data_IF_969638690262
#
_entry.id   IF_969638690262
#
_cell.length_a   1.000
_cell.length_b   1.000
_cell.length_c   1.000
_cell.angle_alpha   90.00
_cell.angle_beta   90.00
_cell.angle_gamma   90.00
#
_symmetry.space_group_name_H-M   'P 1'
#
loop_
_entity.id
_entity.type
_entity.pdbx_description
1 polymer ?
#
# COMPACT_ATOMS: atom_id res chain seq x y z
N UNK A 1 -11.87 66.89 16.72
CA UNK A 1 -12.75 66.19 15.68
C UNK A 1 -12.24 64.68 15.42
N UNK A 2 -13.01 64.03 16.29
CA UNK A 2 -12.62 62.61 16.45
C UNK A 2 -12.35 61.82 15.33
N UNK A 3 -11.00 60.66 15.94
CA UNK A 3 -10.98 59.45 14.94
C UNK A 3 -11.32 58.51 15.88
N UNK A 4 -12.55 57.81 15.21
CA UNK A 4 -13.07 56.64 15.82
C UNK A 4 -12.04 54.98 15.49
N UNK A 5 -11.79 54.48 16.66
CA UNK A 5 -10.81 53.61 16.43
C UNK A 5 -12.19 52.29 16.58
N UNK A 6 -12.26 51.73 15.71
CA UNK A 6 -13.08 50.50 15.89
C UNK A 6 -12.05 49.18 16.52
N UNK A 7 -11.92 48.56 17.32
CA UNK A 7 -11.55 47.82 17.44
C UNK A 7 -12.12 46.35 17.06
N UNK A 8 -11.85 45.12 16.50
CA UNK A 8 -12.57 43.96 16.00
C UNK A 8 -12.06 43.29 16.35
N UNK A 9 -12.87 42.69 17.97
CA UNK A 9 -12.23 41.36 18.70
C UNK A 9 -12.42 40.67 17.48
N UNK A 10 -11.02 39.79 17.76
CA UNK A 10 -10.84 38.28 16.48
C UNK A 10 -11.36 37.22 17.44
N UNK A 11 -12.64 36.59 17.28
CA UNK A 11 -13.15 35.10 18.05
C UNK A 11 -12.16 34.06 17.11
N UNK A 12 -11.10 33.24 18.10
CA UNK A 12 -10.52 32.60 17.91
C UNK A 12 -9.78 32.01 18.67
N UNK A 13 -9.64 32.54 19.68
CA UNK A 13 -8.35 31.80 21.01
C UNK A 13 -8.89 31.05 21.62
N UNK A 14 -10.03 30.37 22.00
CA UNK A 14 -10.64 29.54 23.25
C UNK A 14 -11.08 28.29 22.65
N UNK A 15 -11.08 27.50 21.32
CA UNK A 15 -11.24 26.52 21.04
C UNK A 15 -10.13 25.55 20.81
N UNK A 16 -9.02 26.00 20.54
CA UNK A 16 -7.59 25.23 20.31
C UNK A 16 -7.21 24.98 21.68
N UNK A 17 -6.93 25.12 22.83
CA UNK A 17 -6.76 24.99 24.04
C UNK A 17 -7.90 24.17 24.73
N UNK A 18 -8.98 24.00 24.71
CA UNK A 18 -9.91 22.96 25.61
C UNK A 18 -9.46 21.62 24.57
N UNK A 19 -9.40 21.65 23.51
CA UNK A 19 -8.93 20.33 23.18
C UNK A 19 -7.76 19.92 22.84
N UNK A 20 -6.92 20.39 23.76
CA UNK A 20 -5.94 19.69 23.65
C UNK A 20 -5.62 19.40 25.45
N UNK A 21 -6.48 19.68 26.36
CA UNK A 21 -6.46 19.45 27.64
C UNK A 21 -7.13 18.38 27.79
N UNK A 22 -8.40 18.01 27.18
CA UNK A 22 -9.27 16.99 26.63
C UNK A 22 -8.36 15.47 26.77
N UNK A 23 -7.37 15.75 25.62
CA UNK A 23 -6.89 14.61 24.91
C UNK A 23 -5.39 14.34 25.86
N UNK A 24 -4.66 15.26 26.31
CA UNK A 24 -3.78 14.66 27.31
C UNK A 24 -4.34 14.26 28.88
N UNK A 25 -5.49 14.67 29.16
CA UNK A 25 -6.19 13.86 30.12
C UNK A 25 -6.24 12.03 29.78
N UNK A 26 -7.21 11.97 28.66
CA UNK A 26 -7.42 10.63 27.80
C UNK A 26 -5.77 10.12 28.14
N UNK A 27 -4.86 10.39 27.80
CA UNK A 27 -3.62 9.91 27.61
C UNK A 27 -3.23 9.42 28.61
N UNK A 28 -3.19 10.17 29.69
CA UNK A 28 -3.09 9.68 31.21
C UNK A 28 -3.74 8.87 31.73
N UNK A 29 -5.07 8.54 31.68
CA UNK A 29 -6.10 7.48 31.83
C UNK A 29 -5.49 6.34 30.70
N UNK A 30 -5.29 6.58 29.80
CA UNK A 30 -4.67 4.99 29.43
C UNK A 30 -3.13 4.46 29.81
N UNK A 31 -2.37 5.42 30.11
CA UNK A 31 -0.97 5.11 30.65
C UNK A 31 -1.68 4.79 32.17
N UNK A 32 -1.97 5.23 32.64
CA UNK A 32 -2.19 4.74 33.93
C UNK A 32 -2.90 3.36 34.23
N UNK A 33 -4.18 2.89 33.18
CA UNK A 33 -4.65 1.83 33.36
C UNK A 33 -4.15 0.78 32.89
N UNK A 34 -3.03 1.27 31.62
CA UNK A 34 -2.06 0.30 31.41
C UNK A 34 -1.17 -0.27 32.08
N UNK A 35 -0.45 0.48 33.20
CA UNK A 35 0.88 0.30 34.09
C UNK A 35 -0.47 -0.89 35.45
N UNK A 36 -1.50 -0.29 35.70
CA UNK A 36 -2.31 -1.07 36.41
C UNK A 36 -2.69 -2.73 35.90
N UNK A 37 -2.96 -2.81 34.79
CA UNK A 37 -3.27 -3.63 34.10
C UNK A 37 -1.92 -4.73 34.14
N UNK A 38 -0.70 -4.51 34.31
CA UNK A 38 0.48 -5.21 34.52
C UNK A 38 0.66 -5.19 35.75
N UNK A 39 0.52 -4.36 37.31
CA UNK A 39 0.78 -4.17 38.24
C UNK A 39 -0.41 -5.55 38.94
N UNK A 40 -1.29 -5.30 39.27
CA UNK A 40 -2.64 -6.12 39.34
C UNK A 40 -1.99 -7.37 39.37
N UNK A 41 -1.56 -8.45 38.44
CA UNK A 41 -1.74 -9.66 38.68
C UNK A 41 -0.28 -9.68 39.22
N UNK A 42 0.96 -8.73 39.28
CA UNK A 42 2.40 -9.26 39.86
C UNK A 42 2.08 -9.29 41.31
N UNK A 43 1.24 -7.98 41.75
CA UNK A 43 0.79 -7.90 43.24
C UNK A 43 0.16 -9.18 43.96
N UNK A 44 -0.84 -9.65 43.02
CA UNK A 44 -1.87 -11.00 43.29
C UNK A 44 -1.03 -12.23 43.36
N UNK A 45 0.43 -12.44 42.23
CA UNK A 45 0.93 -13.79 42.14
C UNK A 45 2.12 -13.56 42.12
N UNK A 46 2.94 -12.22 42.19
CA UNK A 46 4.06 -11.97 42.13
C UNK A 46 4.76 -12.44 40.94
N UNK A 47 6.09 -13.33 40.71
CA UNK A 47 6.81 -13.56 39.64
C UNK A 47 6.26 -14.68 38.42
N UNK A 48 5.48 -15.48 39.94
CA UNK A 48 4.32 -16.61 39.39
C UNK A 48 3.21 -16.11 38.60
N UNK A 49 2.64 -14.48 38.42
CA UNK A 49 1.65 -14.29 37.19
C UNK A 49 2.28 -14.76 36.31
N UNK A 50 3.75 -14.61 35.50
CA UNK A 50 4.12 -15.04 33.93
C UNK A 50 3.68 -16.24 34.05
N UNK A 51 3.82 -17.24 34.64
CA UNK A 51 3.22 -18.52 34.69
C UNK A 51 1.96 -18.92 34.19
N UNK A 52 1.14 -17.88 34.89
CA UNK A 52 -0.62 -17.75 34.58
C UNK A 52 -0.78 -16.91 33.14
N UNK A 53 0.06 -15.96 32.97
CA UNK A 53 0.10 -15.67 31.70
C UNK A 53 0.61 -16.79 30.76
N UNK A 54 1.05 -17.47 30.44
CA UNK A 54 1.96 -18.57 29.84
C UNK A 54 0.66 -19.84 30.03
N UNK A 55 0.26 -20.15 30.96
CA UNK A 55 -1.76 -21.00 30.67
C UNK A 55 -2.58 -20.72 30.40
N UNK A 56 -2.34 -19.32 30.38
CA UNK A 56 -3.97 -18.50 29.35
C UNK A 56 -3.69 -18.34 28.10
N UNK A 57 -2.04 -18.31 27.22
CA UNK A 57 -1.44 -18.21 26.39
C UNK A 57 -2.04 -20.02 25.83
N UNK A 58 -1.19 -21.04 26.12
CA UNK A 58 -1.52 -22.35 25.93
C UNK A 58 -2.93 -22.71 25.86
N UNK A 59 -3.85 -22.27 26.32
CA UNK A 59 -5.52 -22.70 26.35
C UNK A 59 -5.95 -22.13 24.95
N UNK A 60 -5.44 -20.26 24.95
CA UNK A 60 -5.32 -19.84 23.68
C UNK A 60 -5.44 -20.84 22.37
N UNK A 61 -4.31 -21.07 22.56
CA UNK A 61 -3.59 -21.79 21.27
C UNK A 61 -4.38 -23.35 20.99
N UNK A 62 -4.32 -24.29 22.09
CA UNK A 62 -5.52 -25.08 22.23
C UNK A 62 -7.09 -24.88 21.72
N UNK A 63 -7.30 -24.07 22.10
CA UNK A 63 -8.85 -23.66 21.44
C UNK A 63 -8.51 -23.17 20.04
N UNK A 64 -7.40 -22.72 19.09
CA UNK A 64 -7.52 -22.06 18.23
C UNK A 64 -6.84 -23.78 17.41
N UNK A 65 -6.17 -24.44 18.15
CA UNK A 65 -6.25 -25.54 17.26
C UNK A 65 -7.55 -26.37 16.98
N UNK A 66 -8.31 -26.33 18.24
CA UNK A 66 -9.71 -27.04 18.14
C UNK A 66 -10.36 -26.24 17.29
N UNK A 67 -10.45 -24.86 16.78
CA UNK A 67 -10.98 -24.29 15.77
C UNK A 67 -10.75 -24.76 14.24
N UNK A 68 -9.52 -25.00 14.13
CA UNK A 68 -9.02 -25.39 12.80
C UNK A 68 -9.64 -26.49 12.77
N UNK A 69 -8.96 -27.30 13.47
CA UNK A 69 -9.43 -28.92 13.37
C UNK A 69 -10.80 -28.97 12.81
N UNK A 70 -11.94 -28.39 13.35
CA UNK A 70 -13.22 -28.38 13.27
C UNK A 70 -13.36 -27.67 11.98
N UNK A 71 -13.03 -26.98 11.35
CA UNK A 71 -13.17 -26.40 10.17
C UNK A 71 -12.36 -27.24 9.08
N UNK A 72 -10.94 -27.63 9.24
CA UNK A 72 -10.32 -28.39 8.42
C UNK A 72 -10.61 -30.43 8.27
N UNK A 73 -11.33 -30.69 9.28
CA UNK A 73 -11.39 -31.55 9.12
C UNK A 73 -12.70 -32.05 9.29
N UNK A 74 -13.39 -33.80 9.25
CA UNK A 74 -14.63 -34.15 8.92
C UNK A 74 -14.71 -34.95 9.64
N UNK A 75 -15.52 -36.27 10.17
CA UNK A 75 -15.27 -37.33 11.45
C UNK A 75 -15.30 -36.68 12.70
N UNK A 76 -14.51 -37.86 13.33
CA UNK A 76 -13.88 -37.66 14.52
C UNK A 76 -13.02 -36.63 14.57
N UNK A 77 -12.11 -36.06 14.00
CA UNK A 77 -11.04 -35.21 14.16
C UNK A 77 -12.06 -33.73 14.34
N UNK A 78 -12.54 -33.59 13.81
CA UNK A 78 -13.82 -32.58 13.80
C UNK A 78 -14.43 -32.54 15.07
N UNK A 79 -15.29 -33.40 15.43
CA UNK A 79 -15.70 -34.02 17.06
C UNK A 79 -14.52 -33.38 18.34
N UNK A 80 -13.50 -34.25 17.76
CA UNK A 80 -12.15 -33.81 19.29
C UNK A 80 -11.87 -32.25 19.30
N UNK A 81 -12.47 -31.70 17.88
CA UNK A 81 -11.86 -29.75 17.62
C UNK A 81 -13.16 -29.46 18.25
N UNK A 82 -14.44 -29.53 17.98
CA UNK A 82 -15.44 -28.74 19.18
C UNK A 82 -15.12 -29.37 20.54
N UNK A 83 -14.64 -30.72 21.40
CA UNK A 83 -14.72 -30.81 22.20
C UNK A 83 -13.37 -29.98 22.89
N UNK A 84 -11.98 -29.83 22.15
CA UNK A 84 -10.91 -28.77 22.83
C UNK A 84 -11.05 -27.42 22.54
N UNK A 85 -12.43 -26.77 21.21
CA UNK A 85 -12.40 -25.22 21.73
C UNK A 85 -13.69 -24.97 23.21
N UNK A 86 -14.29 -26.12 23.64
CA UNK A 86 -14.92 -26.02 24.90
C UNK A 86 -14.30 -26.58 25.83
N UNK A 87 -13.15 -27.33 26.14
CA UNK A 87 -12.47 -27.81 27.01
C UNK A 87 -11.32 -27.22 27.46
N UNK A 88 -10.64 -26.54 26.42
CA UNK A 88 -9.80 -25.60 26.97
C UNK A 88 -9.86 -24.29 27.74
N UNK A 89 -11.07 -23.55 27.06
CA UNK A 89 -10.92 -22.65 27.60
C UNK A 89 -11.85 -22.35 28.85
N UNK A 90 -12.29 -23.31 29.01
CA UNK A 90 -13.02 -24.06 30.51
C UNK A 90 -12.49 -24.82 31.61
N UNK A 91 -11.31 -25.32 31.12
CA UNK A 91 -10.12 -26.02 32.38
C UNK A 91 -8.91 -24.82 32.79
N UNK A 92 -8.91 -23.69 31.67
CA UNK A 92 -8.26 -22.44 31.98
C UNK A 92 -8.95 -21.60 33.12
N UNK A 93 -10.32 -21.15 32.39
CA UNK A 93 -11.15 -20.87 33.76
C UNK A 93 -11.20 -21.25 34.87
N UNK A 94 -11.16 -23.18 34.88
CA UNK A 94 -11.20 -23.52 36.38
C UNK A 94 -9.69 -23.03 37.21
N UNK A 95 -9.01 -23.54 36.17
CA UNK A 95 -7.54 -23.13 37.14
C UNK A 95 -7.32 -22.06 37.60
N UNK A 96 -7.65 -20.98 36.71
CA UNK A 96 -7.27 -19.35 37.30
C UNK A 96 -8.18 -19.36 38.47
N UNK A 97 -9.70 -19.90 38.73
CA UNK A 97 -10.35 -19.64 39.57
C UNK A 97 -10.27 -20.43 41.05
N UNK A 98 -9.76 -21.70 40.74
CA UNK A 98 -9.14 -22.62 41.79
C UNK A 98 -7.94 -21.87 42.73
N UNK A 99 -6.68 -21.05 41.91
CA UNK A 99 -5.31 -20.75 41.98
C UNK A 99 -5.55 -19.19 42.55
N UNK A 100 -7.13 -18.45 42.76
CA UNK A 100 -7.75 -17.31 43.22
C UNK A 100 -7.56 -16.55 42.03
N UNK A 101 -6.70 -16.74 40.99
CA UNK A 101 -6.15 -15.62 39.84
C UNK A 101 -7.14 -15.26 39.10
N UNK A 102 -8.46 -15.66 38.73
CA UNK A 102 -9.65 -15.04 38.23
C UNK A 102 -10.00 -13.57 37.88
N UNK A 103 -10.32 -13.32 39.51
CA UNK A 103 -10.46 -11.60 39.64
C UNK A 103 -9.48 -10.86 39.14
N UNK A 104 -7.80 -10.90 39.44
CA UNK A 104 -6.53 -10.27 38.85
C UNK A 104 -6.94 -10.18 37.55
N UNK A 105 -6.86 -11.29 37.15
CA UNK A 105 -7.04 -12.07 35.35
C UNK A 105 -8.25 -11.06 34.94
N UNK A 106 -9.34 -11.16 35.36
CA UNK A 106 -10.52 -10.12 34.88
C UNK A 106 -10.25 -8.52 34.80
N UNK A 107 -9.55 -8.24 35.49
CA UNK A 107 -9.34 -6.95 36.62
C UNK A 107 -8.14 -6.39 35.36
N UNK A 108 -7.19 -7.16 35.47
CA UNK A 108 -6.07 -6.84 34.40
C UNK A 108 -6.71 -6.78 33.16
N UNK A 109 -7.18 -7.64 32.32
CA UNK A 109 -8.15 -7.06 30.92
C UNK A 109 -9.11 -6.28 30.66
N UNK A 110 -9.94 -5.93 31.65
CA UNK A 110 -10.65 -4.92 31.58
C UNK A 110 -10.01 -3.66 32.02
N UNK A 111 -8.84 -3.94 32.50
CA UNK A 111 -8.06 -2.66 32.87
C UNK A 111 -7.03 -2.01 31.20
N UNK A 112 -6.38 -3.36 30.73
CA UNK A 112 -6.19 -3.07 29.48
C UNK A 112 -6.99 -2.75 27.99
N UNK A 113 -8.36 -3.17 28.28
CA UNK A 113 -9.86 -2.64 27.34
C UNK A 113 -9.75 -1.33 27.65
N UNK A 114 -9.88 -0.54 28.68
CA UNK A 114 -9.59 0.79 29.01
C UNK A 114 -8.67 1.19 28.74
N UNK A 115 -7.47 0.91 29.20
CA UNK A 115 -6.00 1.75 28.05
C UNK A 115 -6.04 1.60 26.48
N UNK A 116 -6.57 0.68 25.90
CA UNK A 116 -6.79 0.78 24.29
C UNK A 116 -7.53 1.90 23.97
N UNK A 117 -8.98 1.68 24.98
CA UNK A 117 -10.21 2.39 24.74
C UNK A 117 -9.68 3.88 24.54
N UNK A 118 -8.80 4.56 26.53
CA UNK A 118 -8.93 5.64 26.64
C UNK A 118 -7.91 6.13 25.62
N UNK A 119 -6.53 5.35 24.79
CA UNK A 119 -5.45 5.75 24.12
C UNK A 119 -6.00 6.16 23.04
N UNK A 120 -6.78 5.08 22.14
CA UNK A 120 -8.05 5.81 21.23
C UNK A 120 -8.36 6.92 21.03
N UNK A 121 -9.67 7.35 22.30
CA UNK A 121 -10.07 8.62 22.12
C UNK A 121 -9.18 9.84 22.73
N UNK A 122 -7.93 9.91 23.17
CA UNK A 122 -7.14 10.55 23.27
C UNK A 122 -6.09 10.52 21.66
N UNK A 123 -5.87 9.90 21.42
CA UNK A 123 -5.40 9.96 19.74
C UNK A 123 -6.33 10.38 18.77
N UNK A 124 -7.81 10.55 19.38
CA UNK A 124 -8.58 11.50 18.64
C UNK A 124 -9.16 10.51 17.15
N UNK A 125 -9.81 10.73 16.27
CA UNK A 125 -9.51 9.98 15.16
C UNK A 125 -9.31 10.99 14.04
N UNK A 126 -7.82 11.38 14.53
CA UNK A 126 -7.12 11.77 13.97
C UNK A 126 -6.04 11.37 13.14
N UNK A 127 -6.70 11.10 11.78
CA UNK A 127 -5.73 10.58 10.71
C UNK A 127 -4.32 11.15 11.10
N UNK A 128 -3.66 9.89 11.80
CA UNK A 128 -2.29 9.84 11.24
C UNK A 128 -2.01 9.01 10.22
N UNK A 129 -1.14 10.28 9.48
CA UNK A 129 -1.26 9.90 7.93
C UNK A 129 -0.51 8.66 8.30
N UNK A 130 -0.61 7.57 7.60
CA UNK A 130 0.34 6.39 7.39
C UNK A 130 1.33 6.86 6.87
N UNK A 131 2.49 6.31 7.29
CA UNK A 131 3.82 6.66 6.99
C UNK A 131 3.94 6.84 5.17
N UNK A 132 4.70 8.76 4.83
CA UNK A 132 4.07 8.88 3.77
C UNK A 132 2.87 9.40 2.93
N UNK A 133 1.71 9.60 4.02
CA UNK A 133 0.98 10.13 3.52
C UNK A 133 0.65 11.68 3.82
N UNK A 134 0.57 12.80 3.19
CA UNK A 134 0.47 14.38 3.58
C UNK A 134 -0.91 14.52 3.58
N UNK A 135 -1.15 16.02 4.33
CA UNK A 135 -2.80 17.01 3.95
C UNK A 135 -2.16 17.66 2.64
N UNK A 136 -3.25 17.83 1.46
CA UNK A 136 -2.31 18.39 0.68
C UNK A 136 -2.89 19.78 0.97
N UNK A 137 -2.05 21.02 0.32
CA UNK A 137 -2.19 21.96 0.50
C UNK A 137 -3.77 23.17 0.63
N UNK A 138 -4.54 22.05 -0.03
CA UNK A 138 -5.78 22.55 -0.32
C UNK A 138 -6.40 21.61 -1.46
N UNK A 139 -7.90 21.98 -1.73
CA UNK A 139 -8.53 21.34 -2.84
C UNK A 139 -8.15 21.62 -3.84
N UNK A 140 -8.16 21.31 -5.08
CA UNK A 140 -7.63 21.58 -6.27
C UNK A 140 -8.66 22.56 -6.70
N UNK A 141 -7.95 23.87 -7.18
CA UNK A 141 -9.04 24.68 -8.25
C UNK A 141 -9.58 24.22 -9.51
N UNK A 142 -8.14 23.89 -10.67
CA UNK A 142 -8.65 23.58 -11.46
C UNK A 142 -7.90 21.98 -12.24
N UNK A 143 -9.02 20.91 -11.39
CA UNK A 143 -8.80 19.89 -11.47
C UNK A 143 -8.45 19.34 -12.91
N UNK A 144 -8.30 18.44 -13.74
CA UNK A 144 -8.35 17.93 -15.21
C UNK A 144 -8.25 16.79 -15.06
N UNK A 145 -9.31 15.94 -15.79
CA UNK A 145 -9.01 14.34 -15.86
C UNK A 145 -9.64 13.71 -17.20
N UNK A 146 -8.44 13.43 -17.58
CA UNK A 146 -8.41 12.47 -18.93
C UNK A 146 -8.83 10.97 -19.34
N UNK A 147 -10.08 11.12 -19.74
CA UNK A 147 -10.78 9.81 -19.53
C UNK A 147 -10.84 9.37 -20.89
N UNK A 148 -10.68 7.68 -20.77
CA UNK A 148 -10.62 6.88 -21.83
C UNK A 148 -11.84 6.47 -21.99
N UNK A 149 -12.92 6.30 -23.05
CA UNK A 149 -14.00 6.02 -22.49
C UNK A 149 -14.18 4.24 -23.23
N UNK A 150 -13.18 3.93 -23.79
CA UNK A 150 -12.96 2.26 -24.47
C UNK A 150 -12.19 1.57 -22.74
N UNK A 151 -11.77 2.38 -22.17
CA UNK A 151 -11.11 1.28 -20.78
C UNK A 151 -12.09 0.12 -20.18
N UNK A 152 -11.63 -1.00 -20.37
CA UNK A 152 -12.23 -1.74 -19.01
C UNK A 152 -13.68 -2.32 -19.36
N UNK A 153 -13.86 -2.25 -21.00
CA UNK A 153 -15.31 -2.31 -21.23
C UNK A 153 -16.59 -1.18 -21.39
N UNK A 154 -15.76 0.02 -20.72
CA UNK A 154 -16.53 1.30 -21.02
C UNK A 154 -16.55 1.53 -19.55
N UNK A 155 -16.42 1.44 -18.45
CA UNK A 155 -16.11 1.73 -17.08
C UNK A 155 -16.43 3.39 -16.89
N UNK A 156 -16.21 4.10 -18.33
CA UNK A 156 -16.21 5.24 -17.67
C UNK A 156 -17.70 5.86 -17.83
N UNK A 157 -18.39 5.59 -18.95
CA UNK A 157 -19.83 5.36 -19.28
C UNK A 157 -20.77 4.77 -18.10
N UNK A 158 -20.38 3.32 -17.87
CA UNK A 158 -21.06 2.96 -16.76
C UNK A 158 -20.88 3.10 -15.68
N UNK A 159 -20.27 4.24 -15.45
CA UNK A 159 -19.94 4.61 -13.80
C UNK A 159 -20.58 6.13 -13.96
N UNK A 160 -20.66 7.01 -14.73
CA UNK A 160 -21.43 7.88 -14.96
C UNK A 160 -20.06 8.91 -14.73
N UNK A 161 -18.85 8.60 -15.20
CA UNK A 161 -17.47 9.06 -14.51
C UNK A 161 -17.35 10.85 -15.20
N UNK A 162 -17.78 10.96 -16.20
CA UNK A 162 -17.94 12.42 -16.82
C UNK A 162 -18.79 13.37 -15.83
N UNK A 163 -19.75 13.15 -15.73
CA UNK A 163 -20.74 13.94 -14.97
C UNK A 163 -20.59 14.19 -13.77
N UNK A 164 -20.05 12.75 -12.88
CA UNK A 164 -19.78 12.98 -11.64
C UNK A 164 -18.45 13.92 -11.61
N UNK A 165 -17.07 13.69 -12.78
CA UNK A 165 -16.03 14.91 -12.54
C UNK A 165 -16.13 16.19 -12.52
N UNK A 166 -16.89 16.14 -13.63
CA UNK A 166 -17.58 17.90 -13.83
C UNK A 166 -18.48 18.58 -12.39
N UNK A 167 -19.15 17.68 -11.93
CA UNK A 167 -20.25 17.74 -10.55
C UNK A 167 -18.80 18.15 -9.53
N UNK A 168 -17.90 17.19 -9.77
CA UNK A 168 -16.53 17.84 -8.57
C UNK A 168 -16.05 18.93 -8.91
N UNK A 169 -16.10 19.80 -10.10
CA UNK A 169 -15.33 20.35 -10.54
C UNK A 169 -14.49 20.53 -11.56
N UNK A 170 -14.81 19.48 -11.78
CA UNK A 170 -13.08 19.28 -13.24
C UNK A 170 -13.43 19.47 -14.14
N UNK A 171 -12.41 19.91 -15.16
CA UNK A 171 -12.21 20.01 -16.68
C UNK A 171 -12.18 18.52 -17.22
N UNK A 172 -12.78 17.89 -17.97
CA UNK A 172 -13.03 16.80 -18.47
C UNK A 172 -12.69 16.61 -20.43
N UNK A 173 -11.68 15.67 -20.31
CA UNK A 173 -11.41 15.93 -21.52
C UNK A 173 -11.11 14.08 -22.05
N UNK A 174 -11.98 13.84 -23.03
CA UNK A 174 -12.24 12.38 -23.55
C UNK A 174 -10.99 11.62 -24.75
N UNK A 175 -10.06 11.07 -24.19
CA UNK A 175 -9.20 10.33 -25.23
C UNK A 175 -9.72 9.75 -26.40
N UNK A 176 -8.91 10.33 -27.57
CA UNK A 176 -9.41 9.19 -29.02
C UNK A 176 -10.26 9.99 -29.35
N UNK A 177 -10.86 11.27 -29.31
CA UNK A 177 -11.41 11.96 -29.88
C UNK A 177 -11.06 12.99 -31.64
N UNK A 178 -9.65 12.79 -31.26
CA UNK A 178 -8.73 13.65 -32.29
C UNK A 178 -7.11 12.68 -32.44
N UNK A 179 -6.93 11.57 -31.71
CA UNK A 179 -5.91 10.90 -32.33
C UNK A 179 -4.58 11.45 -31.01
N UNK A 180 -4.93 12.37 -30.56
CA UNK A 180 -4.25 12.76 -29.44
C UNK A 180 -3.06 12.03 -28.62
N UNK A 181 -1.97 12.06 -28.20
CA UNK A 181 -1.68 11.25 -27.12
C UNK A 181 -2.01 11.69 -25.92
N UNK A 182 -1.91 10.68 -24.81
CA UNK A 182 -2.25 11.22 -23.63
C UNK A 182 -1.60 12.22 -23.11
N UNK A 183 -0.03 12.11 -23.63
CA UNK A 183 1.00 12.82 -22.87
C UNK A 183 0.48 14.12 -23.09
N UNK A 184 0.45 14.28 -24.89
CA UNK A 184 0.56 15.59 -25.04
C UNK A 184 -0.77 16.58 -24.51
N UNK A 185 -2.21 15.88 -23.87
CA UNK A 185 -3.39 16.22 -23.32
C UNK A 185 -3.06 16.67 -21.97
N UNK A 186 -1.72 15.88 -21.16
CA UNK A 186 -1.56 16.39 -20.29
C UNK A 186 -0.88 17.41 -20.46
N UNK A 187 0.15 17.37 -21.24
CA UNK A 187 0.99 18.73 -21.02
C UNK A 187 0.13 20.01 -21.46
N UNK A 188 -1.21 19.82 -22.78
CA UNK A 188 -1.37 20.84 -22.77
C UNK A 188 -2.33 21.71 -21.30
N UNK A 189 -3.27 20.48 -20.56
CA UNK A 189 -3.79 20.56 -19.22
C UNK A 189 -3.01 21.54 -18.62
N UNK A 190 -1.64 21.55 -18.40
CA UNK A 190 -0.60 21.89 -17.94
C UNK A 190 -0.38 23.18 -18.60
N UNK A 191 -0.23 23.88 -19.81
CA UNK A 191 -0.59 25.19 -20.25
C UNK A 191 -1.62 25.89 -19.68
N UNK A 192 -2.80 25.04 -19.87
CA UNK A 192 -4.06 25.92 -19.53
C UNK A 192 -4.18 26.32 -17.83
N UNK A 193 -3.29 25.74 -16.97
CA UNK A 193 -3.10 26.61 -15.52
C UNK A 193 -3.76 24.78 -15.08
N UNK A 194 -3.77 23.76 -15.50
CA UNK A 194 -4.10 22.82 -14.67
C UNK A 194 -3.52 22.68 -13.03
N UNK A 195 -3.99 22.33 -12.04
CA UNK A 195 -3.30 22.32 -10.91
C UNK A 195 -3.19 20.74 -10.24
N UNK A 196 -4.28 19.83 -11.04
CA UNK A 196 -4.12 18.57 -10.73
C UNK A 196 -4.50 17.93 -12.21
N UNK A 197 -3.59 16.92 -12.57
CA UNK A 197 -3.41 15.66 -13.80
C UNK A 197 -4.65 14.48 -13.11
N UNK A 198 -5.56 14.23 -13.38
CA UNK A 198 -6.06 12.93 -13.10
C UNK A 198 -6.58 12.15 -14.49
N UNK A 199 -6.28 10.68 -14.40
CA UNK A 199 -6.74 9.70 -15.52
C UNK A 199 -7.67 9.01 -15.13
N UNK A 200 -8.63 8.71 -16.05
CA UNK A 200 -9.67 7.40 -16.20
C UNK A 200 -9.05 6.59 -17.12
N UNK A 201 -8.63 5.72 -17.10
CA UNK A 201 -7.97 4.50 -18.24
C UNK A 201 -6.85 3.64 -17.07
N UNK A 202 -6.60 2.69 -17.91
CA UNK A 202 -5.46 1.37 -17.95
C UNK A 202 -3.92 1.96 -17.44
N UNK A 203 -3.04 1.11 -16.76
CA UNK A 203 -2.16 1.38 -16.22
C UNK A 203 -0.84 2.06 -17.69
N UNK A 204 -0.62 1.85 -18.61
CA UNK A 204 0.01 2.13 -19.32
C UNK A 204 -0.67 3.96 -19.69
N UNK A 205 -2.05 4.10 -19.74
CA UNK A 205 -2.26 5.54 -19.90
C UNK A 205 -1.72 6.77 -18.76
N UNK A 206 -2.28 6.04 -17.74
CA UNK A 206 -1.67 6.36 -16.44
C UNK A 206 -0.34 6.82 -16.23
N UNK A 207 0.52 5.76 -16.80
CA UNK A 207 2.03 6.06 -16.92
C UNK A 207 2.60 7.27 -17.43
N UNK A 208 2.03 7.84 -18.61
CA UNK A 208 1.89 8.93 -19.80
C UNK A 208 1.73 9.85 -18.91
N UNK A 209 0.28 10.19 -17.91
CA UNK A 209 0.40 11.02 -17.25
C UNK A 209 0.66 11.41 -16.14
N UNK A 210 0.92 10.14 -15.46
CA UNK A 210 1.84 10.70 -14.61
C UNK A 210 3.31 11.14 -14.52
N UNK A 211 3.72 10.27 -15.74
CA UNK A 211 5.21 11.82 -15.98
C UNK A 211 4.93 12.71 -16.21
N UNK A 212 4.23 13.25 -16.79
CA UNK A 212 3.59 14.62 -16.79
C UNK A 212 3.85 15.47 -16.08
N UNK A 213 2.78 15.05 -14.86
CA UNK A 213 2.84 15.55 -13.83
C UNK A 213 3.66 15.28 -12.32
N UNK A 214 4.43 14.43 -12.52
CA UNK A 214 5.83 14.31 -11.97
C UNK A 214 6.64 15.32 -12.44
N UNK A 215 6.96 15.57 -13.88
CA UNK A 215 8.06 16.96 -14.14
C UNK A 215 7.58 18.10 -13.98
N UNK A 216 6.05 18.53 -13.49
CA UNK A 216 5.48 19.90 -13.08
C UNK A 216 5.69 20.13 -11.71
N UNK A 217 5.24 18.62 -11.25
CA UNK A 217 5.41 18.57 -9.43
C UNK A 217 3.87 18.72 -8.87
N UNK A 218 2.80 18.25 -10.13
CA UNK A 218 1.46 18.21 -10.13
C UNK A 218 1.31 16.90 -9.33
N UNK A 219 -0.06 17.54 -7.91
CA UNK A 219 -0.89 16.21 -8.00
C UNK A 219 -1.60 15.56 -8.82
N UNK A 220 -1.48 14.26 -8.79
CA UNK A 220 -1.78 12.76 -10.08
C UNK A 220 -2.97 12.24 -9.61
N UNK A 221 -4.30 11.66 -9.85
CA UNK A 221 -5.30 11.77 -9.33
C UNK A 221 -5.45 10.07 -10.09
N UNK A 222 -5.51 8.79 -9.76
CA UNK A 222 -5.88 7.73 -10.94
C UNK A 222 -7.11 7.57 -10.31
N UNK A 223 -7.69 7.31 -11.61
CA UNK A 223 -9.49 6.50 -11.42
C UNK A 223 -9.15 5.36 -12.12
N UNK A 224 -9.56 4.32 -11.30
CA UNK A 224 -8.90 3.00 -12.19
C UNK A 224 -10.25 2.15 -13.34
N UNK A 225 -10.45 3.13 -14.28
CA UNK A 225 -11.19 2.81 -15.45
C UNK A 225 -10.34 1.77 -16.45
N UNK A 226 -9.39 1.24 -16.24
CA UNK A 226 -8.94 -0.01 -16.68
C UNK A 226 -9.18 -1.53 -16.68
N UNK A 227 -9.09 -2.47 -17.69
CA UNK A 227 -9.11 -3.65 -17.71
C UNK A 227 -8.43 -4.71 -16.17
N UNK A 228 -7.20 -4.04 -15.57
CA UNK A 228 -6.15 -4.59 -14.59
C UNK A 228 -5.78 -3.50 -13.69
N UNK A 229 -5.53 -2.92 -13.52
CA UNK A 229 -5.30 -1.46 -12.61
C UNK A 229 -4.57 -1.81 -11.18
N UNK A 230 -3.49 -3.04 -11.63
CA UNK A 230 -2.68 -2.67 -10.59
C UNK A 230 -1.89 -2.12 -9.76
N UNK A 231 -1.48 -0.81 -10.35
CA UNK A 231 -1.44 0.94 -9.96
C UNK A 231 -2.45 0.84 -8.79
N UNK A 232 -3.75 1.33 -9.30
CA UNK A 232 -4.64 1.70 -8.49
C UNK A 232 -4.92 0.96 -6.98
N UNK A 233 -4.54 -0.64 -7.70
CA UNK A 233 -4.60 -1.64 -6.23
C UNK A 233 -3.67 -1.05 -5.12
N UNK A 234 -2.89 -0.95 -5.45
CA UNK A 234 -1.48 -0.41 -4.87
C UNK A 234 -1.88 0.52 -4.29
N UNK A 235 -1.95 1.53 -4.81
CA UNK A 235 -2.44 2.90 -3.79
C UNK A 235 -3.90 2.43 -3.01
N UNK A 236 -4.74 1.29 -3.06
CA UNK A 236 -5.62 0.88 -2.30
C UNK A 236 -7.07 0.99 -2.41
N UNK A 237 -6.94 1.32 -3.81
CA UNK A 237 -8.39 2.12 -4.75
C UNK A 237 -8.73 1.00 -4.82
N UNK A 238 -10.62 0.84 -5.01
CA UNK A 238 -11.58 0.05 -5.53
C UNK A 238 -11.61 -0.01 -7.18
N UNK A 239 -11.19 -0.92 -7.32
CA UNK A 239 -11.40 -1.52 -9.07
C UNK A 239 -12.57 -1.81 -9.57
N UNK A 240 -13.54 -1.89 -8.70
CA UNK A 240 -15.06 -2.13 -9.26
C UNK A 240 -16.16 -1.01 -8.87
N UNK A 241 -15.28 0.24 -7.65
CA UNK A 241 -16.23 1.18 -8.21
C UNK A 241 -15.14 2.26 -8.16
N UNK A 242 -14.56 2.40 -9.56
CA UNK A 242 -14.18 3.65 -10.31
C UNK A 242 -14.35 4.98 -9.84
N UNK A 243 -15.22 5.22 -9.40
CA UNK A 243 -16.37 6.64 -9.15
C UNK A 243 -15.85 7.07 -7.71
N UNK A 244 -15.43 5.93 -6.69
CA UNK A 244 -15.28 6.46 -5.53
C UNK A 244 -13.69 7.01 -5.35
N UNK A 245 -12.60 7.48 -6.47
CA UNK A 245 -11.92 7.74 -6.34
C UNK A 245 -11.44 9.24 -6.50
N UNK A 246 -12.92 10.15 -7.19
CA UNK A 246 -13.27 11.30 -7.55
C UNK A 246 -13.53 11.99 -6.39
N UNK A 247 -13.63 11.08 -5.01
CA UNK A 247 -13.76 11.86 -3.41
C UNK A 247 -12.40 12.78 -3.13
N UNK A 248 -11.21 12.01 -3.84
CA UNK A 248 -10.00 12.79 -3.44
C UNK A 248 -10.13 14.15 -3.83
N UNK A 249 -11.18 14.58 -4.72
CA UNK A 249 -10.89 16.06 -5.41
C UNK A 249 -11.46 16.95 -4.79
N UNK A 250 -12.18 16.52 -3.68
CA UNK A 250 -13.19 17.35 -2.43
C UNK A 250 -12.58 17.15 -0.85
N UNK A 251 -11.45 16.14 -0.78
CA UNK A 251 -11.21 15.59 0.41
C UNK A 251 -9.78 14.71 0.47
N UNK A 252 -8.80 14.44 -0.32
CA UNK A 252 -8.17 13.83 -0.49
C UNK A 252 -6.91 13.90 0.58
N UNK A 253 -5.77 12.87 0.74
CA UNK A 253 -4.72 12.93 1.07
C UNK A 253 -3.45 12.47 0.01
N UNK A 254 -2.54 13.23 0.18
CA UNK A 254 -1.15 13.09 -0.46
C UNK A 254 -0.31 11.85 -0.36
N UNK A 255 0.00 11.37 -1.10
CA UNK A 255 1.35 10.05 -1.20
C UNK A 255 2.43 10.68 -2.28
N UNK A 256 3.52 10.31 -1.61
CA UNK A 256 5.11 10.81 -2.72
C UNK A 256 4.92 9.29 -2.84
N UNK A 257 5.12 8.63 -4.13
CA UNK A 257 5.32 7.44 -4.84
C UNK A 257 6.69 7.63 -5.75
N UNK A 258 7.20 6.10 -6.00
CA UNK A 258 8.87 6.30 -6.97
C UNK A 258 7.82 6.28 -8.29
N UNK A 259 8.85 6.60 -9.09
CA UNK A 259 8.66 6.64 -10.84
C UNK A 259 9.62 5.14 -11.08
N UNK A 260 9.14 4.07 -12.18
CA UNK A 260 10.27 3.57 -12.66
C UNK A 260 10.54 3.62 -14.46
N UNK A 261 11.87 3.71 -14.58
CA UNK A 261 12.04 4.26 -15.96
C UNK A 261 12.78 3.32 -16.55
N UNK A 262 12.49 2.89 -18.25
CA UNK A 262 13.39 1.70 -19.09
C UNK A 262 13.63 2.62 -20.32
N UNK A 263 15.32 2.77 -19.93
CA UNK A 263 15.34 3.90 -21.02
C UNK A 263 14.57 5.33 -20.71
N UNK A 264 13.77 6.01 -21.57
CA UNK A 264 13.23 7.40 -21.68
C UNK A 264 11.67 6.74 -21.34
N UNK A 265 10.78 5.59 -21.43
CA UNK A 265 9.90 5.37 -20.94
C UNK A 265 9.57 4.75 -19.69
N UNK A 266 8.75 6.11 -18.64
CA UNK A 266 7.98 5.65 -17.22
C UNK A 266 7.16 4.33 -17.65
N UNK A 267 7.27 4.04 -16.39
CA UNK A 267 6.50 2.41 -15.69
C UNK A 267 6.05 3.05 -14.15
N UNK A 268 4.38 2.57 -13.90
CA UNK A 268 3.87 2.74 -12.46
C UNK A 268 4.18 1.32 -12.12
N UNK A 269 3.41 0.38 -12.56
CA UNK A 269 4.63 -1.20 -12.75
C UNK A 269 5.50 -1.74 -13.19
N UNK A 270 6.00 -2.19 -13.99
CA UNK A 270 7.16 -2.76 -14.36
C UNK A 270 7.29 -2.93 -15.98
N UNK A 271 8.83 -3.18 -16.13
CA UNK A 271 9.11 -3.50 -17.16
C UNK A 271 9.36 -4.86 -17.28
N UNK A 272 8.74 -5.51 -18.68
CA UNK A 272 9.45 -6.74 -18.56
C UNK A 272 10.02 -7.44 -20.13
N UNK A 273 11.05 -8.36 -19.99
CA UNK A 273 11.62 -8.38 -20.54
C UNK A 273 12.02 -9.98 -21.19
N UNK A 274 12.16 -10.63 -22.75
CA UNK A 274 12.68 -11.57 -22.92
C UNK A 274 11.26 -12.40 -23.07
N UNK A 275 11.09 -13.49 -22.79
CA UNK A 275 9.74 -14.37 -22.54
C UNK A 275 8.63 -13.91 -22.34
N UNK A 276 8.92 -13.27 -20.89
CA UNK A 276 7.55 -12.17 -20.26
C UNK A 276 6.99 -11.02 -21.17
N UNK A 277 7.97 -10.55 -21.35
CA UNK A 277 7.92 -9.77 -22.91
C UNK A 277 6.79 -10.19 -24.38
N UNK A 278 7.52 -11.26 -24.56
CA UNK A 278 6.09 -12.42 -25.99
C UNK A 278 5.34 -12.64 -25.28
N UNK A 279 5.12 -12.95 -23.88
CA UNK A 279 3.93 -13.19 -22.92
C UNK A 279 2.73 -11.74 -23.21
N UNK A 280 3.49 -11.03 -22.81
CA UNK A 280 2.44 -9.56 -22.77
C UNK A 280 2.02 -9.13 -24.21
N UNK A 281 2.82 -9.50 -25.31
CA UNK A 281 2.63 -9.00 -26.20
C UNK A 281 1.43 -9.80 -26.87
N UNK A 282 1.21 -11.04 -26.69
CA UNK A 282 0.16 -11.90 -27.03
C UNK A 282 -1.49 -11.92 -26.67
N UNK A 283 -1.91 -11.44 -28.00
CA UNK A 283 -3.82 -11.33 -27.81
C UNK A 283 -3.97 -11.83 -26.43
N UNK A 284 -3.76 -13.37 -26.47
CA UNK A 284 -4.37 -14.11 -25.25
C UNK A 284 -4.04 -13.05 -24.01
N UNK A 285 -3.37 -12.88 -23.40
CA UNK A 285 -2.70 -12.34 -22.63
C UNK A 285 -3.70 -10.79 -22.02
N UNK A 286 -4.03 -9.96 -23.33
CA UNK A 286 -4.98 -9.02 -22.71
C UNK A 286 -6.35 -9.20 -22.82
N UNK A 287 -6.78 -10.65 -23.16
CA UNK A 287 -8.27 -11.14 -23.18
C UNK A 287 -8.04 -11.80 -21.53
N UNK A 288 -7.03 -12.34 -20.97
CA UNK A 288 -7.24 -12.78 -20.02
C UNK A 288 -7.12 -14.19 -19.50
N UNK A 289 -6.81 -14.88 -20.98
CA UNK A 289 -6.57 -16.20 -20.78
C UNK A 289 -5.14 -16.78 -20.00
N UNK A 290 -5.26 -16.36 -18.82
CA UNK A 290 -4.26 -17.11 -17.67
C UNK A 290 -3.66 -18.24 -18.20
N UNK A 291 -4.87 -19.54 -18.57
CA UNK A 291 -4.11 -20.81 -18.67
C UNK A 291 -3.66 -21.04 -19.73
N UNK A 292 -3.84 -20.31 -20.73
CA UNK A 292 -3.45 -20.66 -22.05
C UNK A 292 -2.07 -20.13 -22.01
N UNK A 293 -1.72 -19.13 -21.56
CA UNK A 293 -0.37 -18.81 -21.05
C UNK A 293 0.58 -19.45 -20.42
N UNK A 294 0.12 -19.64 -18.97
CA UNK A 294 0.51 -21.11 -17.72
C UNK A 294 0.89 -22.41 -19.00
N UNK A 295 0.12 -22.73 -19.88
CA UNK A 295 0.64 -23.73 -20.85
C UNK A 295 1.43 -23.77 -21.87
N UNK A 296 1.87 -22.52 -22.56
CA UNK A 296 2.71 -22.14 -23.43
C UNK A 296 4.04 -21.76 -22.47
N UNK A 297 4.17 -21.20 -21.53
CA UNK A 297 5.17 -20.72 -21.03
C UNK A 297 6.88 -21.73 -20.67
N UNK A 298 6.18 -22.94 -20.40
CA UNK A 298 7.61 -24.11 -20.30
C UNK A 298 8.26 -23.96 -22.00
N UNK A 299 7.02 -24.07 -22.90
CA UNK A 299 7.98 -23.84 -24.31
C UNK A 299 8.40 -22.48 -24.72
N UNK A 300 7.94 -21.51 -24.00
CA UNK A 300 8.65 -20.52 -24.44
C UNK A 300 9.60 -19.92 -23.27
N UNK A 301 10.14 -20.42 -22.59
CA UNK A 301 10.90 -20.59 -21.65
C UNK A 301 12.12 -21.29 -21.60
N UNK A 302 12.40 -22.14 -22.68
CA UNK A 302 12.65 -23.35 -23.73
C UNK A 302 13.32 -23.01 -24.79
N UNK A 303 12.49 -21.85 -25.62
CA UNK A 303 13.27 -21.00 -27.09
C UNK A 303 14.54 -21.28 -27.08
N UNK A 304 14.99 -21.94 -28.11
CA UNK A 304 16.94 -21.88 -28.61
C UNK A 304 16.66 -20.29 -29.20
N UNK A 305 15.76 -19.82 -29.93
CA UNK A 305 15.73 -18.57 -30.41
C UNK A 305 15.31 -17.75 -30.27
N UNK A 306 15.04 -17.54 -28.87
CA UNK A 306 14.33 -16.52 -27.68
C UNK A 306 15.78 -15.58 -27.43
N UNK A 307 15.86 -14.38 -27.15
CA UNK A 307 17.71 -13.42 -27.00
C UNK A 307 17.67 -13.71 -25.56
N UNK A 308 19.09 -14.02 -25.86
CA UNK A 308 19.30 -14.15 -24.27
C UNK A 308 19.80 -12.78 -23.49
N UNK A 309 19.41 -12.91 -22.59
CA UNK A 309 19.34 -11.43 -21.48
C UNK A 309 20.67 -11.41 -20.40
N UNK A 310 20.98 -10.22 -20.73
CA UNK A 310 22.03 -10.23 -19.02
C UNK A 310 21.90 -9.39 -18.50
N UNK A 311 21.87 -9.65 -17.23
CA UNK A 311 21.75 -8.01 -15.99
C UNK A 311 22.90 -8.26 -15.30
N UNK A 312 22.65 -6.73 -15.21
CA UNK A 312 23.64 -5.99 -14.12
C UNK A 312 22.92 -5.32 -13.22
N UNK A 313 23.17 -5.59 -12.02
CA UNK A 313 22.68 -4.81 -10.92
C UNK A 313 23.20 -4.30 -9.68
N UNK A 314 24.00 -3.50 -9.22
CA UNK A 314 24.47 -2.97 -8.64
C UNK A 314 26.03 -4.07 -8.96
N UNK A 315 26.20 -4.65 -7.84
CA UNK A 315 27.55 -5.67 -7.80
C UNK A 315 26.96 -7.33 -8.37
N UNK A 316 25.63 -7.32 -8.85
CA UNK A 316 24.97 -8.64 -9.43
C UNK A 316 25.57 -8.61 -10.85
N UNK A 317 26.00 -9.52 -11.39
CA UNK A 317 25.70 -10.02 -12.81
C UNK A 317 24.95 -11.76 -12.97
N UNK A 318 23.95 -11.34 -14.00
CA UNK A 318 23.34 -12.27 -14.60
C UNK A 318 23.41 -12.95 -15.66
N UNK A 319 23.78 -13.74 -16.33
CA UNK A 319 23.55 -14.02 -17.63
C UNK A 319 22.75 -15.40 -18.26
N UNK A 320 22.69 -15.86 -19.23
CA UNK A 320 21.77 -16.71 -19.98
C UNK A 320 20.29 -16.28 -19.36
N UNK A 321 19.57 -15.41 -18.87
CA UNK A 321 18.58 -15.03 -18.59
C UNK A 321 17.44 -15.54 -19.82
N UNK A 322 16.51 -16.47 -19.78
CA UNK A 322 15.01 -16.40 -20.29
C UNK A 322 13.67 -14.96 -19.98
N UNK A 323 14.26 -14.28 -18.95
CA UNK A 323 13.06 -13.78 -18.44
C UNK A 323 13.22 -12.81 -17.47
N UNK A 324 13.11 -11.80 -17.62
CA UNK A 324 13.46 -10.56 -16.41
C UNK A 324 12.04 -9.71 -16.53
N UNK A 325 11.77 -9.20 -15.03
CA UNK A 325 11.02 -8.13 -14.50
C UNK A 325 11.56 -7.22 -13.85
N UNK A 326 11.51 -6.21 -13.97
CA UNK A 326 11.79 -4.91 -13.51
C UNK A 326 10.71 -3.99 -13.12
N UNK A 327 10.64 -4.22 -11.70
CA UNK A 327 8.64 -3.52 -11.29
C UNK A 327 9.95 -1.84 -10.45
N UNK A 328 8.31 -1.12 -10.39
CA UNK A 328 8.57 -0.13 -9.64
C UNK A 328 8.21 -0.33 -8.47
N UNK A 329 9.40 -0.60 -7.16
CA UNK A 329 9.15 -1.35 -6.12
C UNK A 329 8.99 -2.95 -5.96
N UNK A 330 9.83 -3.04 -5.09
CA UNK A 330 9.43 -4.49 -5.27
C UNK A 330 8.21 -5.28 -4.49
N UNK A 331 7.97 -6.53 -5.51
CA UNK A 331 6.45 -7.33 -4.77
C UNK A 331 7.06 -8.27 -3.93
N UNK A 332 5.97 -8.39 -2.96
CA UNK A 332 5.85 -8.87 -1.80
C UNK A 332 5.84 -10.79 -2.50
N UNK A 333 6.99 -11.16 -1.51
CA UNK A 333 6.71 -12.72 -1.91
C UNK A 333 5.73 -13.36 -1.79
N UNK A 334 5.35 -14.44 -2.53
CA UNK A 334 3.95 -15.25 -2.25
C UNK A 334 3.51 -15.50 -0.83
N UNK A 335 4.96 -16.08 -0.35
CA UNK A 335 4.58 -16.67 1.19
C UNK A 335 4.56 -15.49 2.25
N UNK A 336 4.77 -14.52 1.54
CA UNK A 336 4.68 -13.28 3.11
C UNK A 336 3.21 -12.77 2.78
N UNK A 337 2.34 -13.23 1.71
CA UNK A 337 0.75 -12.54 2.09
C UNK A 337 -0.22 -13.19 1.10
N UNK A 338 -1.55 -13.32 2.00
CA UNK A 338 -2.41 -13.36 1.06
C UNK A 338 -2.83 -12.97 -0.19
N UNK A 339 -2.23 -11.75 -0.35
CA UNK A 339 -2.23 -11.00 -1.94
C UNK A 339 -1.18 -10.99 -2.79
N UNK A 340 -1.03 -12.17 -3.95
CA UNK A 340 0.23 -12.45 -4.33
C UNK A 340 0.62 -11.14 -5.51
N UNK A 341 1.35 -10.76 -5.99
CA UNK A 341 1.07 -9.89 -7.05
C UNK A 341 1.13 -8.72 -6.15
N UNK A 342 1.38 -8.10 -4.98
CA UNK A 342 0.87 -6.23 -5.27
C UNK A 342 2.25 -6.03 -4.33
N UNK A 343 2.73 -4.50 -4.25
CA UNK A 343 3.54 -4.00 -3.79
C UNK A 343 3.40 -4.01 -2.11
N UNK A 344 4.65 -3.53 -1.26
CA UNK A 344 3.91 -3.36 -0.02
C UNK A 344 4.16 -1.81 0.06
N UNK A 345 5.41 -0.97 -0.54
CA UNK A 345 5.49 0.11 -0.57
C UNK A 345 5.46 0.60 -2.10
N UNK A 346 5.41 2.03 -2.06
CA UNK A 346 5.52 2.57 -3.27
C UNK A 346 6.91 3.41 -3.64
N UNK A 347 7.13 3.75 -2.16
CA UNK A 347 8.16 4.58 -1.83
C UNK A 347 9.57 4.24 -1.00
N UNK A 348 10.22 2.90 -1.89
CA UNK A 348 10.93 2.28 -1.19
C UNK A 348 12.46 2.77 -1.90
N UNK A 349 12.24 3.57 -2.70
CA UNK A 349 13.51 3.80 -3.72
C UNK A 349 14.35 2.58 -4.71
N UNK A 350 14.22 1.34 -4.02
CA UNK A 350 14.48 0.58 -4.90
C UNK A 350 13.69 0.00 -6.12
N UNK A 351 13.97 -0.42 -7.49
CA UNK A 351 13.65 -1.51 -8.14
C UNK A 351 13.37 -3.21 -7.85
N UNK A 352 12.43 -3.65 -8.01
CA UNK A 352 12.28 -5.20 -7.65
C UNK A 352 13.01 -5.62 -9.02
N UNK A 353 13.78 -6.30 -8.75
CA UNK A 353 14.22 -7.15 -10.48
C UNK A 353 14.18 -8.57 -9.93
N UNK A 354 13.35 -9.32 -11.10
CA UNK A 354 12.87 -10.76 -10.63
C UNK A 354 13.58 -11.47 -12.29
N UNK A 355 14.47 -12.43 -12.08
CA UNK A 355 15.33 -13.21 -13.13
C UNK A 355 14.60 -14.52 -12.68
N UNK A 356 14.67 -15.08 -14.64
CA UNK A 356 14.31 -16.05 -14.57
C UNK A 356 15.38 -17.02 -15.76
N UNK A 357 16.20 -17.88 -15.21
CA UNK A 357 16.78 -18.94 -15.70
C UNK A 357 16.51 -20.57 -15.72
N UNK A 358 16.55 -21.07 -16.80
CA UNK A 358 16.06 -22.08 -16.77
C UNK A 358 17.08 -22.99 -17.78
N UNK A 359 17.60 -23.98 -17.29
CA UNK A 359 18.48 -24.75 -17.95
C UNK A 359 17.92 -26.24 -18.75
N UNK A 360 16.49 -26.57 -18.23
CA UNK A 360 16.19 -27.37 -19.61
C UNK A 360 14.13 -27.29 -18.92
N UNK A 361 13.83 -28.08 -19.98
CA UNK A 361 12.22 -28.23 -19.54
C UNK A 361 11.28 -28.82 -18.47
N UNK A 362 12.58 -29.81 -17.97
CA UNK A 362 12.14 -30.46 -16.42
C UNK A 362 11.96 -29.22 -15.28
N UNK A 363 12.89 -28.25 -15.45
CA UNK A 363 13.08 -27.27 -14.61
C UNK A 363 11.87 -26.08 -14.72
N UNK A 364 11.38 -25.89 -15.86
CA UNK A 364 10.01 -24.82 -16.70
C UNK A 364 9.25 -25.23 -16.26
N UNK A 365 8.75 -26.63 -16.42
CA UNK A 365 7.63 -26.97 -15.38
C UNK A 365 7.45 -27.23 -14.10
N UNK A 366 8.91 -27.39 -13.65
CA UNK A 366 8.81 -27.30 -12.21
C UNK A 366 7.99 -25.84 -11.69
N UNK A 367 8.82 -25.02 -11.90
CA UNK A 367 8.09 -23.35 -11.44
C UNK A 367 6.71 -23.50 -11.91
N UNK A 368 6.04 -23.63 -12.72
CA UNK A 368 4.49 -23.86 -13.17
C UNK A 368 3.89 -24.45 -12.18
N UNK A 369 5.00 -25.35 -11.66
CA UNK A 369 4.01 -26.49 -10.47
C UNK A 369 4.19 -25.90 -9.07
N UNK A 370 4.72 -24.80 -9.35
CA UNK A 370 5.33 -23.93 -7.78
C UNK A 370 6.27 -24.65 -7.07
N UNK A 371 6.93 -25.79 -7.60
CA UNK A 371 8.62 -26.00 -7.13
C UNK A 371 9.67 -24.82 -6.95
N UNK A 372 9.89 -24.59 -5.75
CA UNK A 372 11.27 -23.88 -5.39
C UNK A 372 11.85 -24.09 -5.54
N UNK A 373 12.22 -23.43 -7.31
CA UNK A 373 13.32 -23.87 -8.45
C UNK A 373 15.00 -22.79 -7.96
N UNK A 374 15.62 -23.17 -7.87
CA UNK A 374 16.85 -22.28 -8.35
C UNK A 374 16.67 -21.45 -9.08
N UNK A 375 16.09 -21.43 -9.74
CA UNK A 375 15.89 -20.66 -11.12
C UNK A 375 15.48 -19.52 -11.36
N UNK A 376 15.27 -19.13 -10.51
CA UNK A 376 14.34 -17.52 -9.62
C UNK A 376 15.54 -16.90 -8.76
N UNK A 377 16.02 -15.47 -9.49
CA UNK A 377 16.81 -14.88 -8.13
C UNK A 377 15.84 -13.84 -8.09
N UNK A 378 15.82 -13.19 -6.88
CA UNK A 378 15.22 -11.74 -6.85
C UNK A 378 16.27 -11.24 -5.66
N UNK A 379 16.20 -9.63 -6.56
CA UNK A 379 17.40 -8.80 -5.61
C UNK A 379 16.28 -7.11 -5.79
N UNK A 380 17.26 -6.11 -5.21
CA UNK A 380 16.51 -5.06 -5.28
C UNK A 380 17.82 -4.03 -5.59
N UNK A 381 17.75 -2.80 -6.70
CA UNK A 381 18.60 -2.13 -7.00
C UNK A 381 18.03 -0.78 -6.96
N UNK A 382 18.81 0.40 -7.35
CA UNK A 382 18.37 1.71 -7.59
C UNK A 382 18.42 2.19 -9.22
N UNK A 383 19.50 0.83 -9.79
CA UNK A 383 19.47 0.88 -11.20
C UNK A 383 20.00 -0.50 -11.70
N UNK A 384 19.29 -1.24 -12.58
CA UNK A 384 19.53 -2.32 -13.82
C UNK A 384 19.47 -2.15 -15.08
N UNK A 385 20.77 -2.87 -15.67
CA UNK A 385 21.36 -2.78 -16.57
C UNK A 385 20.92 -3.93 -17.72
N UNK A 386 19.70 -4.03 -18.70
CA UNK A 386 19.61 -5.36 -18.97
C UNK A 386 20.53 -5.28 -20.56
N UNK A 387 21.06 -6.28 -20.86
CA UNK A 387 21.74 -6.28 -22.10
C UNK A 387 21.04 -7.54 -23.01
N UNK A 388 21.05 -7.17 -24.42
CA UNK A 388 21.19 -8.45 -25.16
C UNK A 388 21.81 -8.64 -25.73
N UNK A 389 21.52 -9.96 -26.96
CA UNK A 389 22.62 -9.75 -28.41
C UNK A 389 22.16 -9.22 -29.04
N UNK A 390 21.36 -8.71 -29.43
CA UNK A 390 20.37 -7.87 -30.22
C UNK A 390 20.57 -6.21 -30.35
N UNK A 391 20.56 -5.47 -31.22
CA UNK A 391 20.35 -4.18 -31.18
C UNK A 391 19.65 -3.63 -30.37
N UNK A 392 18.53 -4.61 -30.75
CA UNK A 392 16.88 -4.23 -29.96
C UNK A 392 16.43 -5.45 -28.96
N UNK A 393 15.86 -4.84 -28.13
CA UNK A 393 14.73 -6.02 -27.47
C UNK A 393 13.50 -5.51 -27.23
N UNK A 394 12.50 -6.63 -27.10
CA UNK A 394 11.14 -6.22 -27.18
C UNK A 394 10.97 -6.19 -25.34
N UNK A 395 10.18 -4.99 -25.05
CA UNK A 395 9.79 -5.01 -23.82
C UNK A 395 8.29 -4.32 -23.26
N UNK A 396 8.20 -5.28 -22.75
CA UNK A 396 6.42 -4.94 -22.07
C UNK A 396 6.56 -3.76 -20.82
N UNK A 397 6.00 -2.97 -21.53
CA UNK A 397 6.18 -1.61 -20.30
C UNK A 397 4.53 -1.46 -19.88
N UNK A 398 4.13 -1.83 -18.53
CA UNK A 398 2.77 -1.38 -18.12
C UNK A 398 1.70 -2.23 -18.84
N UNK A 399 2.25 -3.48 -19.58
CA UNK A 399 1.50 -4.12 -20.10
C UNK A 399 1.51 -4.18 -22.01
N UNK A 400 2.49 -2.74 -22.59
CA UNK A 400 2.00 -2.31 -23.29
C UNK A 400 3.48 -2.95 -24.18
N UNK A 401 3.75 -3.35 -25.52
CA UNK A 401 4.56 -3.73 -25.97
C UNK A 401 5.43 -2.44 -26.60
N UNK A 402 6.60 -2.41 -26.36
CA UNK A 402 7.89 -1.56 -26.99
C UNK A 402 9.06 -2.18 -28.07
N UNK A 403 9.49 -1.68 -28.35
CA UNK A 403 11.00 -2.20 -28.86
C UNK A 403 11.59 -0.99 -28.51
N UNK A 404 13.00 -1.33 -28.00
CA UNK A 404 14.08 -0.46 -26.66
C UNK A 404 15.47 -0.83 -27.82
N UNK A 405 16.13 0.25 -27.71
CA UNK A 405 17.79 -0.06 -28.25
C UNK A 405 18.41 -0.90 -27.25
N UNK A 406 19.17 -1.93 -26.98
CA UNK A 406 20.27 -2.53 -26.29
C UNK A 406 21.34 -1.54 -25.94
N UNK A 407 21.63 -1.54 -24.91
CA UNK A 407 21.58 -2.13 -23.38
C UNK A 407 20.46 -1.16 -23.14
N UNK A 408 19.22 -1.62 -22.45
CA UNK A 408 18.24 -0.96 -21.50
C UNK A 408 18.44 -0.45 -20.33
N UNK A 409 18.79 0.67 -20.01
CA UNK A 409 19.19 0.98 -18.39
C UNK A 409 17.82 1.29 -18.01
N UNK A 410 17.01 0.71 -16.52
CA UNK A 410 15.74 0.34 -15.88
C UNK A 410 16.85 1.36 -14.53
N UNK A 411 15.73 2.66 -13.85
CA UNK A 411 15.85 3.03 -13.29
C UNK A 411 14.80 3.67 -12.18
N UNK A 412 15.13 4.02 -11.25
CA UNK A 412 14.02 4.67 -10.11
C UNK A 412 14.31 5.87 -10.00
N UNK A 413 13.04 6.83 -9.73
CA UNK A 413 13.04 8.35 -9.41
C UNK A 413 12.36 8.67 -7.94
N UNK A 414 12.93 8.52 -6.97
CA UNK A 414 12.18 8.26 -5.65
C UNK A 414 11.28 9.53 -5.22
N UNK A 415 10.45 8.81 -4.45
CA UNK A 415 9.34 10.08 -4.36
C UNK A 415 8.93 11.22 -5.78
N UNK A 416 9.13 10.69 -6.37
CA UNK A 416 8.94 11.76 -7.66
C UNK A 416 7.46 12.05 -8.41
N UNK A 417 6.74 11.16 -7.90
CA UNK A 417 5.28 11.82 -8.10
C UNK A 417 4.32 11.44 -6.68
N UNK A 418 3.57 13.12 -6.95
CA UNK A 418 2.91 13.23 -6.03
C UNK A 418 1.21 12.51 -6.26
N UNK A 419 0.96 11.87 -5.55
CA UNK A 419 -0.71 10.68 -5.69
C UNK A 419 -1.43 11.74 -4.94
N UNK A 420 -3.07 11.68 -5.10
CA UNK A 420 -3.83 12.20 -4.35
C UNK A 420 -4.90 11.13 -4.92
N UNK A 421 -5.39 10.66 -3.28
CA UNK A 421 -5.94 9.47 -3.17
C UNK A 421 -6.98 9.85 -2.32
N UNK A 422 -8.39 9.15 -2.37
CA UNK A 422 -9.74 9.31 -1.50
C UNK A 422 -9.20 8.57 0.15
N UNK A 423 -9.71 9.48 1.48
CA UNK A 423 -9.05 9.04 2.73
C UNK A 423 -9.67 7.80 3.23
N UNK A 424 -10.72 7.29 2.85
CA UNK A 424 -11.57 6.35 2.91
C UNK A 424 -11.89 5.42 1.83
N UNK A 425 -10.37 4.98 1.40
CA UNK A 425 -10.29 3.69 0.39
C UNK A 425 -9.39 2.17 0.93
N UNK A 426 -10.58 1.36 0.28
CA UNK A 426 -10.65 -0.28 1.33
C UNK A 426 -9.13 -0.73 1.24
N UNK A 427 -8.11 -0.39 0.29
CA UNK A 427 -6.94 -1.08 0.43
C UNK A 427 -5.96 0.12 1.72
N UNK A 428 -6.36 1.23 2.09
CA UNK A 428 -5.87 1.97 3.04
C UNK A 428 -5.25 1.23 4.35
N UNK A 429 -3.86 1.43 4.49
CA UNK A 429 -3.66 0.54 5.68
C UNK A 429 -4.27 0.77 6.43
N UNK A 430 -4.99 -0.33 7.50
CA UNK A 430 -5.93 0.30 8.43
C UNK A 430 -5.30 0.85 9.45
N UNK A 431 -6.35 1.97 9.64
CA UNK A 431 -6.33 3.20 10.76
C UNK A 431 -6.08 2.12 11.73
N UNK A 432 -4.38 2.51 11.61
CA UNK A 432 -3.97 2.25 13.32
C UNK A 432 -4.70 1.64 14.41
N UNK A 433 -5.52 0.06 14.70
CA UNK A 433 -6.82 -0.24 15.44
C UNK A 433 -5.59 -0.62 16.63
N UNK A 434 -4.21 -0.55 16.62
CA UNK A 434 -3.53 -0.44 17.76
C UNK A 434 -3.60 1.11 18.32
N UNK A 435 -3.19 1.44 19.39
CA UNK A 435 -3.10 3.13 19.90
C UNK A 435 -1.60 3.24 19.65
N UNK A 436 -1.74 4.51 19.34
CA UNK A 436 -0.16 5.02 19.25
C UNK A 436 0.19 5.28 20.45
N UNK A 437 0.60 4.38 21.38
CA UNK A 437 1.49 4.65 22.34
C UNK A 437 2.92 5.75 22.48
N UNK A 438 3.46 6.22 21.50
CA UNK A 438 4.67 6.74 21.25
C UNK A 438 3.35 8.15 21.11
N UNK A 439 2.78 8.27 20.64
CA UNK A 439 1.86 9.74 20.91
C UNK A 439 1.20 9.81 21.65
N UNK A 440 0.53 8.70 22.57
CA UNK A 440 -0.29 8.89 23.85
C UNK A 440 0.43 9.28 24.90
N UNK A 441 1.98 8.68 25.27
CA UNK A 441 3.35 9.04 25.75
C UNK A 441 3.34 10.64 26.07
N UNK A 442 3.30 11.22 24.62
CA UNK A 442 3.82 12.24 24.25
C UNK A 442 2.60 13.06 25.51
N UNK A 443 1.64 12.60 24.73
CA UNK A 443 0.57 13.73 25.11
C UNK A 443 0.31 13.31 26.63
N UNK A 444 0.84 12.33 27.57
CA UNK A 444 0.40 12.48 28.72
C UNK A 444 1.58 13.26 29.79
N UNK A 445 2.70 13.00 28.92
CA UNK A 445 4.01 13.88 29.97
C UNK A 445 4.67 15.10 29.04
N UNK A 446 3.51 15.93 27.84
CA UNK A 446 4.32 16.59 26.71
C UNK A 446 4.64 18.03 27.71
N UNK A 447 4.23 18.63 29.02
CA UNK A 447 4.45 19.89 29.48
C UNK A 447 5.20 20.01 30.51
N UNK A 448 5.98 18.28 31.09
CA UNK A 448 7.18 18.63 32.35
C UNK A 448 8.16 18.54 31.49
N UNK A 449 8.70 18.03 30.05
CA UNK A 449 9.70 18.97 29.86
C UNK A 449 10.59 20.22 29.16
N UNK A 450 9.48 20.99 29.16
CA UNK A 450 9.58 22.69 28.28
C UNK A 450 9.64 23.65 29.68
N UNK A 451 9.42 23.29 30.70
CA UNK A 451 9.79 23.93 32.04
C UNK A 451 11.23 24.41 32.52
N UNK A 452 12.32 24.31 31.87
CA UNK A 452 13.33 24.43 32.41
C UNK A 452 15.06 25.67 31.49
N UNK A 453 14.38 26.71 30.59
CA UNK A 453 15.33 27.40 30.53
C UNK A 453 14.51 28.61 31.23
N UNK A 454 15.25 29.47 32.06
CA UNK A 454 15.22 30.66 32.90
C UNK A 454 16.36 31.17 32.11
N UNK A 455 15.85 32.27 31.17
CA UNK A 455 16.33 32.94 31.32
C UNK A 455 17.41 33.88 32.00
N UNK A 456 18.86 34.33 32.31
CA UNK A 456 19.44 34.68 33.35
C UNK A 456 19.36 36.02 32.19
N UNK A 457 18.97 36.71 33.37
CA UNK A 457 19.20 38.61 32.82
C UNK A 457 20.59 38.95 32.90
N UNK A 458 21.28 39.77 31.58
CA UNK A 458 22.24 39.97 31.49
C UNK A 458 22.27 41.42 32.04
N UNK A 459 22.81 41.83 33.32
CA UNK A 459 23.44 43.18 33.76
C UNK A 459 24.72 43.78 32.97
#
# INVERSE_FOLDING_TARGET
>A
MERHSTDAERPGGRSASAVGEGSAGWARLALLALVASVLIPLVAAGLRSVLWVLVGIAGLALAAVGVWWTLAHTGVVRMAGVGLCVIAPVAVLALYAASGMLVPAILALALWILATAAARVATGPGHLPSVGEREPAGAPRHPWVLMNPRSGGGKVGRFDLVDKARAAGARVVLLGAGGQEPAELARQAVADGADLLAVAGGDGTQALVAEVAARHDLPFLVIPAGTRNHFALDLGLDRDDPAAALDALAGGVELRVDLGFAADRVFVNNASFGTYAAVVGQPAYREGKVHTILRALPGLLTDPDAPRLRLRAGDVRAEGLQALLVSNNPYLRAVDSNRPGRRERLDSGLLGVLCVRVDNTAQAAGMVRGSRSASLLRLTAQEAVVEADTDTVPVGIDGEHVELPAPVVCRIAPGALRISVPRDRPGAPPRGSGADWPRVTRLALGPLAAGRKRSRPTA
#
